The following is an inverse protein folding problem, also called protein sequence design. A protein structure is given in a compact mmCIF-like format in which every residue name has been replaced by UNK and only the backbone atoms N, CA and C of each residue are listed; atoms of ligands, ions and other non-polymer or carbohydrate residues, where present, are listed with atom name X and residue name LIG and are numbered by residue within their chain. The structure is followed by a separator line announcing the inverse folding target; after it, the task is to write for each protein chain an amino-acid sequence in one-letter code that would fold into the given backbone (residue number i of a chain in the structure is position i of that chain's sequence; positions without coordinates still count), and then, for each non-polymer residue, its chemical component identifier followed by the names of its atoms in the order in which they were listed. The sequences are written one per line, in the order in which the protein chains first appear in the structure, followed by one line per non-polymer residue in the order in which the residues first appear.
data_IF_802750729610
#
_entry.id   IF_802750729610
#
_cell.length_a   1.000
_cell.length_b   1.000
_cell.length_c   1.000
_cell.angle_alpha   90.00
_cell.angle_beta   90.00
_cell.angle_gamma   90.00
#
_symmetry.space_group_name_H-M   'P 1'
#
loop_
_entity.id
_entity.type
_entity.pdbx_description
1 polymer ?
#
# COMPACT_ATOMS: atom_id res chain seq x y z
N UNK A 1 9.11 33.23 -28.76
CA UNK A 1 7.60 32.42 -28.55
C UNK A 1 7.27 30.40 -27.82
N UNK A 2 8.60 30.31 -27.01
CA UNK A 2 8.92 29.59 -27.01
C UNK A 2 8.60 29.47 -25.55
N UNK A 3 9.05 30.50 -24.21
CA UNK A 3 9.40 30.13 -22.97
C UNK A 3 8.26 30.32 -22.09
N UNK A 4 6.86 31.27 -22.36
CA UNK A 4 6.35 31.83 -21.77
C UNK A 4 4.68 30.76 -21.87
N UNK A 5 4.95 29.56 -23.07
CA UNK A 5 4.53 28.36 -22.93
C UNK A 5 4.48 27.17 -22.53
N UNK A 6 5.60 27.03 -21.58
CA UNK A 6 5.98 25.81 -21.28
C UNK A 6 5.74 26.26 -19.32
N UNK A 7 5.97 27.54 -18.81
CA UNK A 7 5.53 27.95 -17.42
C UNK A 7 4.10 28.01 -17.54
N UNK A 8 2.96 28.40 -18.66
CA UNK A 8 1.58 28.37 -18.36
C UNK A 8 0.87 26.73 -17.94
N UNK A 9 1.82 25.92 -19.25
CA UNK A 9 1.20 24.59 -18.91
C UNK A 9 1.70 23.81 -17.48
N UNK A 10 2.67 24.49 -16.74
CA UNK A 10 3.74 24.02 -15.81
C UNK A 10 2.78 24.04 -14.56
N UNK A 11 2.13 25.80 -14.69
CA UNK A 11 1.39 26.28 -13.85
C UNK A 11 -0.20 25.57 -13.86
N UNK A 12 -1.21 25.13 -14.73
CA UNK A 12 -1.40 23.94 -15.01
C UNK A 12 -1.64 22.49 -14.46
N UNK A 13 -0.22 22.67 -14.24
CA UNK A 13 -0.35 20.68 -13.76
C UNK A 13 -0.69 20.61 -12.14
N UNK A 14 0.07 22.16 -11.61
CA UNK A 14 -0.19 21.47 -9.68
C UNK A 14 -1.32 22.02 -9.26
N UNK A 15 -2.12 23.41 -10.29
CA UNK A 15 -3.04 23.54 -9.80
C UNK A 15 -4.77 22.36 -10.81
N UNK A 16 -4.23 22.03 -11.40
CA UNK A 16 -4.62 20.55 -11.73
C UNK A 16 -4.65 19.41 -10.75
N UNK A 17 -3.91 19.37 -10.18
CA UNK A 17 -3.28 18.35 -8.93
C UNK A 17 -4.33 18.40 -7.84
N UNK A 18 -4.53 19.68 -7.12
CA UNK A 18 -5.29 20.60 -5.90
C UNK A 18 -6.54 20.31 -6.47
N UNK A 19 -7.27 20.16 -7.75
CA UNK A 19 -8.44 20.21 -8.12
C UNK A 19 -8.98 18.71 -8.53
N UNK A 20 -8.09 17.80 -8.86
CA UNK A 20 -8.25 16.03 -9.47
C UNK A 20 -8.01 15.53 -8.45
N UNK A 21 -7.40 15.39 -6.99
CA UNK A 21 -6.97 15.11 -6.30
C UNK A 21 -6.66 15.13 -5.01
N UNK A 22 -6.86 14.07 -3.84
CA UNK A 22 -6.73 14.54 -2.56
C UNK A 22 -5.76 13.26 -1.63
N UNK A 23 -5.15 13.89 -0.37
CA UNK A 23 -4.44 12.78 0.25
C UNK A 23 -5.68 11.93 0.96
N UNK A 24 -5.11 10.31 0.80
CA UNK A 24 -5.88 9.58 1.70
C UNK A 24 -5.11 9.16 2.79
N UNK A 25 -5.12 9.41 4.06
CA UNK A 25 -4.43 9.26 4.86
C UNK A 25 -4.90 7.51 5.95
N UNK A 26 -4.81 6.72 5.69
CA UNK A 26 -5.05 5.70 6.59
C UNK A 26 -4.34 4.88 7.97
N UNK A 27 -4.83 5.27 8.84
CA UNK A 27 -4.42 4.87 10.47
C UNK A 27 -4.89 3.54 10.89
N UNK A 28 -4.04 2.61 10.75
CA UNK A 28 -4.98 1.07 10.61
C UNK A 28 -3.57 0.63 11.89
N UNK A 29 -4.40 0.18 13.02
CA UNK A 29 -3.43 -0.99 14.28
C UNK A 29 -4.32 -1.89 14.66
N UNK A 30 -3.44 -2.70 14.79
CA UNK A 30 -3.18 -4.31 15.65
C UNK A 30 -2.89 -4.47 16.69
N UNK A 31 -2.89 -5.74 17.62
CA UNK A 31 -2.98 -5.73 18.59
C UNK A 31 -1.55 -6.86 18.05
N UNK A 32 -0.24 -6.72 19.02
CA UNK A 32 0.74 -7.34 18.06
C UNK A 32 0.87 -8.98 18.51
N UNK A 33 0.17 -9.14 19.57
CA UNK A 33 0.28 -10.31 19.99
C UNK A 33 1.43 -11.35 20.88
N UNK A 34 2.61 -10.20 20.96
CA UNK A 34 3.59 -10.36 21.31
C UNK A 34 4.12 -9.92 22.15
N UNK A 35 4.87 -10.70 23.24
CA UNK A 35 5.48 -10.20 24.21
C UNK A 35 6.70 -10.51 24.71
N UNK A 36 8.05 -9.61 24.75
CA UNK A 36 9.35 -10.02 24.98
C UNK A 36 9.19 -11.09 26.57
N UNK A 37 9.80 -12.08 26.28
CA UNK A 37 10.83 -12.83 27.52
C UNK A 37 12.08 -12.63 27.98
N UNK A 38 12.04 -12.21 28.98
CA UNK A 38 13.72 -11.81 29.08
C UNK A 38 14.01 -12.84 29.78
N UNK A 39 13.30 -13.75 30.48
CA UNK A 39 13.82 -14.97 31.12
C UNK A 39 14.68 -15.96 30.29
N UNK A 40 13.82 -16.18 28.96
CA UNK A 40 14.22 -16.95 27.67
C UNK A 40 15.39 -16.16 27.29
N UNK A 41 15.24 -15.00 26.82
CA UNK A 41 16.41 -14.28 26.32
C UNK A 41 17.70 -14.42 27.21
N UNK A 42 17.73 -14.21 28.31
CA UNK A 42 19.01 -14.41 28.96
C UNK A 42 19.62 -16.10 29.18
N UNK A 43 18.39 -16.89 29.18
CA UNK A 43 18.58 -18.18 29.00
C UNK A 43 19.88 -18.36 27.92
N UNK A 44 19.21 -17.81 26.81
CA UNK A 44 19.55 -18.49 25.27
C UNK A 44 20.55 -17.67 25.07
N UNK A 45 21.18 -16.21 25.91
CA UNK A 45 22.37 -15.91 25.96
C UNK A 45 23.39 -16.61 26.53
N UNK A 46 22.95 -16.92 27.68
CA UNK A 46 23.86 -17.38 29.13
C UNK A 46 24.17 -19.06 27.78
N UNK A 47 23.17 -20.14 27.66
CA UNK A 47 23.68 -20.84 27.08
C UNK A 47 24.71 -20.95 25.72
N UNK A 48 24.27 -19.94 24.83
CA UNK A 48 25.33 -19.47 23.89
C UNK A 48 26.94 -18.51 24.30
N UNK A 49 27.17 -18.83 25.47
CA UNK A 49 28.23 -17.66 26.34
C UNK A 49 27.70 -16.28 25.48
N UNK A 50 26.88 -15.72 25.21
CA UNK A 50 26.45 -14.43 24.80
C UNK A 50 26.59 -13.45 25.42
N UNK A 51 27.00 -11.94 25.33
CA UNK A 51 26.10 -10.68 25.80
C UNK A 51 25.44 -10.65 25.98
N UNK A 52 24.88 -9.83 27.57
CA UNK A 52 23.96 -9.42 27.60
C UNK A 52 23.11 -8.76 26.27
N UNK A 53 22.12 -8.85 26.01
CA UNK A 53 21.72 -7.73 24.77
C UNK A 53 21.75 -8.61 22.94
N UNK A 54 22.45 -9.65 23.32
CA UNK A 54 22.72 -10.58 21.93
C UNK A 54 21.46 -11.05 21.63
N UNK A 55 20.50 -11.37 22.15
CA UNK A 55 19.38 -12.23 21.70
C UNK A 55 18.03 -11.71 22.53
N UNK A 56 16.91 -11.77 21.62
CA UNK A 56 15.63 -11.72 22.23
C UNK A 56 14.71 -12.11 21.84
N UNK A 57 13.72 -13.08 22.71
CA UNK A 57 12.77 -13.97 22.43
C UNK A 57 11.46 -13.40 22.79
N UNK A 58 10.67 -13.47 21.82
CA UNK A 58 9.21 -12.76 22.13
C UNK A 58 8.22 -14.26 21.98
N UNK A 59 7.15 -14.28 22.68
CA UNK A 59 6.24 -15.48 22.72
C UNK A 59 4.97 -14.82 22.32
N UNK A 60 4.19 -15.48 21.79
CA UNK A 60 3.19 -14.84 21.43
C UNK A 60 2.09 -15.70 22.06
N UNK A 61 1.39 -14.60 22.91
CA UNK A 61 -0.16 -14.93 23.93
C UNK A 61 -1.14 -15.58 23.31
N UNK A 62 -1.94 -15.34 22.29
CA UNK A 62 -2.64 -16.41 21.41
C UNK A 62 -1.78 -17.04 20.35
N UNK A 63 -2.25 -18.04 19.93
CA UNK A 63 -2.17 -18.65 18.76
C UNK A 63 -2.42 -18.32 17.67
N UNK A 64 -1.49 -18.49 16.55
CA UNK A 64 -1.28 -17.27 15.48
C UNK A 64 -2.83 -17.93 14.85
N UNK A 65 -3.11 -19.63 14.53
CA UNK A 65 -4.10 -20.31 14.43
C UNK A 65 -5.53 -19.90 14.72
N UNK A 66 -5.69 -19.18 16.19
CA UNK A 66 -6.80 -18.93 16.53
C UNK A 66 -8.02 -18.55 15.78
N UNK A 67 -9.25 -18.70 15.42
CA UNK A 67 -9.83 -17.99 14.40
C UNK A 67 -10.20 -16.86 14.40
N UNK A 68 -10.72 -16.42 15.39
CA UNK A 68 -11.43 -15.02 15.89
C UNK A 68 -10.21 -14.10 15.61
N UNK A 69 -9.29 -14.51 16.06
CA UNK A 69 -7.90 -13.55 15.66
C UNK A 69 -7.22 -13.81 14.44
N UNK A 70 -7.31 -14.39 13.91
CA UNK A 70 -6.86 -14.77 12.19
C UNK A 70 -7.85 -13.88 11.32
N UNK A 71 -9.16 -13.87 11.85
CA UNK A 71 -10.22 -13.17 11.36
C UNK A 71 -10.05 -11.68 11.22
N UNK A 72 -9.53 -11.54 12.30
CA UNK A 72 -8.75 -9.85 12.69
C UNK A 72 -7.93 -9.16 11.90
N UNK A 73 -6.53 -10.39 11.87
CA UNK A 73 -5.46 -10.09 11.03
C UNK A 73 -5.76 -9.83 9.53
N UNK A 74 -6.76 -11.12 8.84
CA UNK A 74 -7.23 -10.99 7.73
C UNK A 74 -7.92 -9.40 7.33
N UNK A 75 -8.86 -9.23 8.31
CA UNK A 75 -9.81 -7.47 7.66
C UNK A 75 -8.70 -6.76 7.69
N UNK A 76 -8.19 -6.59 8.62
CA UNK A 76 -6.95 -5.76 8.85
C UNK A 76 -5.90 -5.55 7.45
N UNK A 77 -5.72 -7.02 6.63
CA UNK A 77 -5.03 -7.50 5.56
C UNK A 77 -5.65 -6.94 4.34
N UNK A 78 -7.11 -7.33 3.94
CA UNK A 78 -7.78 -6.40 3.45
C UNK A 78 -8.29 -4.84 3.00
N UNK A 79 -8.25 -4.13 4.59
CA UNK A 79 -8.42 -2.73 4.55
C UNK A 79 -6.90 -2.39 3.64
N UNK A 80 -5.53 -2.63 4.01
CA UNK A 80 -4.36 -1.97 3.73
C UNK A 80 -4.44 -2.36 2.05
N UNK A 81 -4.03 -3.58 1.60
CA UNK A 81 -4.63 -3.76 0.18
C UNK A 81 -5.54 -3.03 -0.78
N UNK A 82 -6.92 -3.12 -0.55
CA UNK A 82 -7.68 -2.29 -1.19
C UNK A 82 -7.28 -0.49 -0.61
N UNK A 83 -6.91 -0.25 0.35
CA UNK A 83 -5.81 1.17 0.41
C UNK A 83 -4.72 1.40 -0.62
N UNK A 84 -3.59 0.16 -0.46
CA UNK A 84 -2.48 0.68 -1.57
C UNK A 84 -2.95 0.54 -3.27
N UNK A 85 -4.17 -0.41 -3.54
CA UNK A 85 -4.46 -0.60 -4.91
C UNK A 85 -5.24 0.47 -5.05
N UNK A 86 -5.68 0.95 -4.81
CA UNK A 86 -6.95 1.98 -4.79
C UNK A 86 -6.48 3.56 -4.87
N UNK A 87 -4.95 3.79 -4.17
CA UNK A 87 -4.43 5.25 -4.01
C UNK A 87 -3.14 5.19 -4.72
N UNK A 88 -2.41 6.26 -4.95
CA UNK A 88 -1.17 6.14 -5.08
C UNK A 88 0.04 7.01 -4.42
N UNK A 89 1.36 6.96 -4.92
CA UNK A 89 2.19 7.37 -3.74
C UNK A 89 2.02 8.92 -3.60
N UNK A 90 2.25 9.25 -2.19
CA UNK A 90 2.81 10.35 -2.17
C UNK A 90 4.16 10.88 -1.15
N UNK A 91 4.90 11.61 -0.99
CA UNK A 91 6.31 11.98 -1.10
C UNK A 91 6.17 11.55 0.62
N UNK A 92 5.02 11.78 1.76
CA UNK A 92 5.32 11.43 3.34
C UNK A 92 4.82 9.45 2.68
N UNK A 93 5.37 8.64 3.55
CA UNK A 93 5.16 7.41 3.75
C UNK A 93 3.81 7.47 4.77
N UNK A 94 2.83 8.59 5.14
CA UNK A 94 1.24 7.79 5.80
C UNK A 94 0.31 7.99 4.69
N UNK A 95 0.41 9.14 3.92
CA UNK A 95 -0.60 10.05 3.18
C UNK A 95 -0.14 9.38 1.52
N UNK A 96 -1.39 8.99 0.96
CA UNK A 96 -1.51 8.59 -0.44
C UNK A 96 -2.27 9.25 -1.26
N UNK A 97 -2.31 9.14 -2.71
CA UNK A 97 -3.13 10.18 -4.01
C UNK A 97 -4.09 9.56 -3.99
N UNK A 98 -5.42 10.07 -3.81
CA UNK A 98 -6.51 9.91 -4.59
C UNK A 98 -7.21 10.24 -5.16
N UNK A 99 -7.16 9.80 -6.50
CA UNK A 99 -7.64 10.83 -7.97
C UNK A 99 -9.69 11.04 -7.29
N UNK A 100 -10.01 12.39 -7.60
CA UNK A 100 -11.40 12.61 -7.21
C UNK A 100 -12.32 11.93 -7.56
N UNK A 101 -12.34 11.30 -9.18
CA UNK A 101 -13.18 10.52 -9.74
C UNK A 101 -13.22 9.30 -8.96
N UNK A 102 -12.35 8.83 -8.63
CA UNK A 102 -12.40 6.96 -7.35
C UNK A 102 -12.95 7.41 -6.10
N UNK A 103 -12.83 8.81 -5.70
CA UNK A 103 -13.38 8.96 -4.07
C UNK A 103 -15.05 7.99 -4.04
N UNK A 104 -15.47 8.56 -4.23
CA UNK A 104 -17.31 7.76 -3.80
C UNK A 104 -16.67 5.86 -3.93
N UNK A 105 -16.57 5.47 -4.71
CA UNK A 105 -16.20 4.13 -4.83
C UNK A 105 -15.28 3.60 -3.68
N UNK A 106 -13.90 4.59 -3.51
CA UNK A 106 -13.17 4.20 -2.78
C UNK A 106 -13.68 4.09 -1.27
N UNK A 107 -14.66 5.48 -0.65
CA UNK A 107 -15.00 5.44 0.61
C UNK A 107 -16.21 4.88 0.97
N UNK A 108 -16.96 4.25 -0.13
CA UNK A 108 -18.11 3.19 0.20
C UNK A 108 -17.25 1.86 0.16
N UNK A 109 -16.45 1.23 -0.65
CA UNK A 109 -16.06 -0.09 0.06
C UNK A 109 -14.94 0.28 1.54
N UNK A 110 -14.14 1.12 1.30
CA UNK A 110 -12.94 1.73 2.72
C UNK A 110 -14.15 1.39 3.77
N UNK A 111 -15.19 1.78 3.94
CA UNK A 111 -16.84 1.67 4.94
C UNK A 111 -16.56 0.65 5.61
N UNK A 112 -17.25 -0.36 4.28
CA UNK A 112 -17.64 -1.46 4.61
C UNK A 112 -16.49 -2.49 5.33
N UNK A 113 -15.12 -2.40 4.18
CA UNK A 113 -14.49 -3.11 5.04
C UNK A 113 -13.71 -2.76 6.51
N UNK A 114 -13.72 -1.87 6.68
CA UNK A 114 -13.53 -0.96 8.34
C UNK A 114 -14.70 -1.44 9.06
N UNK A 115 -15.74 -1.85 8.58
CA UNK A 115 -16.80 -2.40 9.50
C UNK A 115 -16.85 -3.70 9.64
N UNK A 116 -16.55 -4.40 8.60
CA UNK A 116 -15.96 -5.72 8.52
C UNK A 116 -15.15 -5.94 9.34
N UNK A 117 -13.79 -5.40 9.68
CA UNK A 117 -13.23 -5.48 10.73
C UNK A 117 -13.25 -5.20 12.22
N UNK A 118 -14.48 -4.12 12.29
CA UNK A 118 -14.90 -3.84 13.53
C UNK A 118 -15.45 -4.90 14.20
N UNK A 119 -16.53 -5.64 12.98
CA UNK A 119 -17.14 -6.86 13.83
C UNK A 119 -16.25 -8.35 13.70
N UNK A 120 -14.96 -8.21 13.29
CA UNK A 120 -13.92 -9.28 13.63
C UNK A 120 -13.40 -8.80 14.83
N UNK A 121 -13.20 -7.46 15.34
CA UNK A 121 -12.46 -6.96 16.88
C UNK A 121 -13.38 -7.58 17.41
N UNK A 122 -14.56 -7.18 17.37
CA UNK A 122 -15.46 -7.21 18.51
C UNK A 122 -16.31 -9.10 18.82
N UNK A 123 -15.88 -9.49 17.39
CA UNK A 123 -15.60 -11.08 17.75
C UNK A 123 -14.67 -11.80 18.73
N UNK A 124 -13.38 -11.21 18.41
CA UNK A 124 -12.14 -11.29 18.85
C UNK A 124 -12.50 -10.96 20.38
N UNK A 125 -12.64 -10.12 20.61
CA UNK A 125 -12.68 -9.67 22.31
C UNK A 125 -13.67 -10.39 23.12
N UNK A 126 -14.67 -10.59 22.38
CA UNK A 126 -15.71 -12.00 22.84
C UNK A 126 -14.90 -12.77 23.52
N UNK A 127 -14.12 -13.38 22.65
CA UNK A 127 -13.65 -15.07 23.06
C UNK A 127 -12.15 -14.88 24.03
N UNK A 128 -11.92 -13.25 23.52
CA UNK A 128 -11.00 -13.31 24.86
C UNK A 128 -10.33 -13.82 25.92
N UNK A 129 -11.70 -13.82 26.99
CA UNK A 129 -11.49 -14.33 28.21
C UNK A 129 -11.58 -15.47 28.20
N UNK A 130 -12.53 -16.27 27.14
CA UNK A 130 -11.99 -17.93 27.52
C UNK A 130 -10.58 -18.43 26.64
N UNK A 131 -10.07 -17.45 25.86
CA UNK A 131 -8.82 -17.55 25.08
C UNK A 131 -7.67 -17.77 26.19
N UNK A 132 -7.33 -16.37 27.18
CA UNK A 132 -6.91 -16.15 28.34
C UNK A 132 -7.14 -17.45 29.36
N UNK A 133 -8.13 -18.30 29.51
CA UNK A 133 -8.31 -19.22 30.21
C UNK A 133 -7.87 -20.44 29.61
N UNK A 134 -7.45 -20.65 28.19
CA UNK A 134 -6.99 -21.66 28.15
C UNK A 134 -5.37 -21.12 27.63
N UNK A 135 -5.09 -20.55 27.63
CA UNK A 135 -3.50 -20.03 27.64
C UNK A 135 -2.30 -20.90 28.52
N UNK A 136 -2.91 -20.92 29.21
CA UNK A 136 -1.97 -22.55 30.40
C UNK A 136 -1.56 -23.06 29.30
N UNK A 137 -2.93 -24.18 28.67
CA UNK A 137 -2.50 -25.19 28.14
C UNK A 137 -1.96 -25.26 26.59
N UNK A 138 -2.06 -23.59 26.41
CA UNK A 138 -1.00 -23.57 25.18
C UNK A 138 0.16 -23.16 25.00
N UNK A 139 0.54 -22.24 26.44
CA UNK A 139 2.13 -21.60 26.61
C UNK A 139 2.95 -22.71 27.72
N UNK A 140 2.30 -23.59 28.44
CA UNK A 140 2.58 -24.14 29.55
C UNK A 140 3.89 -23.43 30.55
N UNK A 141 4.87 -23.80 30.45
CA UNK A 141 5.46 -23.13 31.54
C UNK A 141 6.41 -21.24 30.85
N UNK A 142 5.60 -21.41 30.09
CA UNK A 142 5.74 -19.52 29.33
C UNK A 142 4.50 -18.79 29.81
N UNK A 143 3.35 -19.34 30.41
CA UNK A 143 2.17 -19.15 30.85
C UNK A 143 3.06 -17.78 31.86
N UNK A 144 1.84 -16.86 31.93
CA UNK A 144 2.12 -15.80 32.86
C UNK A 144 0.83 -14.24 32.69
N UNK A 145 0.21 -14.82 34.16
CA UNK A 145 -1.01 -14.26 34.20
C UNK A 145 -0.62 -12.67 33.33
N UNK A 146 -0.22 -11.80 34.06
CA UNK A 146 0.85 -10.14 33.58
C UNK A 146 0.81 -9.90 32.57
N UNK A 147 0.90 -11.06 31.48
CA UNK A 147 1.25 -10.50 30.35
C UNK A 147 0.33 -10.42 29.32
N UNK A 148 -1.03 -10.80 30.00
CA UNK A 148 -2.43 -10.87 28.92
C UNK A 148 -3.23 -9.36 29.17
N UNK A 149 -3.18 -8.14 28.39
CA UNK A 149 -3.65 -6.52 28.94
C UNK A 149 -4.94 -7.42 29.17
N UNK A 150 -5.84 -6.66 29.97
CA UNK A 150 -6.97 -5.96 30.31
C UNK A 150 -8.01 -5.91 29.24
N UNK A 151 -9.13 -6.43 29.17
CA UNK A 151 -10.01 -6.54 27.63
C UNK A 151 -10.18 -4.67 27.26
N UNK A 152 -9.95 -3.91 28.11
CA UNK A 152 -10.37 -2.58 27.82
C UNK A 152 -9.45 -1.76 26.99
N UNK A 153 -8.06 -2.35 27.97
CA UNK A 153 -6.71 -2.03 26.79
C UNK A 153 -6.62 -2.38 25.58
N UNK A 154 -6.99 -3.91 25.53
CA UNK A 154 -6.97 -4.93 24.35
C UNK A 154 -7.65 -4.35 22.89
N UNK A 155 -8.86 -4.00 23.67
CA UNK A 155 -9.62 -3.15 22.48
C UNK A 155 -9.23 -1.75 22.00
N UNK A 156 -8.54 -1.19 22.68
CA UNK A 156 -7.91 -0.05 22.37
C UNK A 156 -6.90 -0.33 21.41
N UNK A 157 -6.00 -1.23 20.88
CA UNK A 157 -5.16 -1.67 20.28
C UNK A 157 -5.31 -1.50 18.98
N UNK A 158 -7.21 -1.89 18.57
CA UNK A 158 -7.17 -2.09 17.15
C UNK A 158 -8.57 -0.74 16.79
N UNK A 159 -7.47 -0.43 15.81
CA UNK A 159 -8.84 1.26 15.30
C UNK A 159 -8.33 1.02 14.03
N UNK A 160 -9.18 1.75 13.01
CA UNK A 160 -8.96 2.00 11.63
C UNK A 160 -9.23 3.52 11.51
N UNK A 161 -9.09 4.25 11.00
CA UNK A 161 -9.35 5.56 10.67
C UNK A 161 -8.73 6.19 9.54
N UNK A 162 -9.50 6.48 8.83
CA UNK A 162 -9.71 7.23 7.51
C UNK A 162 -9.78 8.70 7.17
N UNK A 163 -8.92 9.32 7.19
CA UNK A 163 -8.62 10.94 6.91
C UNK A 163 -8.59 11.35 5.55
N UNK A 164 -9.12 12.51 5.23
CA UNK A 164 -8.77 12.99 3.89
C UNK A 164 -8.37 14.17 3.81
N UNK A 165 -7.22 14.68 3.26
CA UNK A 165 -6.57 16.01 3.46
C UNK A 165 -6.71 16.49 1.88
N UNK A 166 -7.23 17.81 1.90
CA UNK A 166 -7.36 18.52 0.08
C UNK A 166 -5.47 18.96 0.12
N UNK A 167 -5.16 18.23 -1.09
CA UNK A 167 -3.89 19.08 -1.50
C UNK A 167 -4.26 20.78 -1.99
N UNK A 168 -2.71 21.43 -1.56
CA UNK A 168 -2.72 22.76 -1.59
C UNK A 168 -2.44 22.15 -2.94
N UNK A 169 -3.05 24.10 -3.93
CA UNK A 169 -2.29 24.79 -5.00
C UNK A 169 -0.82 26.04 -4.01
N UNK A 170 0.00 25.50 -4.81
CA UNK A 170 1.27 26.04 -4.59
C UNK A 170 0.99 28.14 -5.08
N UNK A 171 -0.28 28.38 -5.50
CA UNK A 171 -0.62 29.70 -5.71
C UNK A 171 -1.49 29.89 -4.14
N UNK A 172 -1.79 29.21 -3.41
CA UNK A 172 -2.67 29.26 -2.57
C UNK A 172 -1.68 29.24 -0.66
N UNK A 173 -0.55 29.80 -0.92
CA UNK A 173 0.13 30.00 0.58
C UNK A 173 -0.39 31.60 1.39
N UNK A 174 -1.63 31.45 1.62
CA UNK A 174 -1.65 32.31 2.96
C UNK A 174 -0.65 32.65 4.14
N UNK A 175 0.20 32.27 4.59
CA UNK A 175 0.79 32.64 5.36
C UNK A 175 2.13 33.47 5.17
N UNK A 176 1.21 35.01 5.97
CA UNK A 176 2.17 35.70 6.14
C UNK A 176 4.14 35.54 7.15
N UNK A 177 4.34 35.57 5.91
CA UNK A 177 6.08 35.34 6.01
C UNK A 177 7.14 36.58 6.46
N UNK A 178 6.34 37.87 5.76
CA UNK A 178 7.22 39.09 6.38
C UNK A 178 7.98 39.20 4.85
N UNK A 179 8.75 38.00 4.34
CA UNK A 179 9.54 38.01 2.90
C UNK A 179 9.15 37.44 1.94
N UNK A 180 8.54 38.21 1.21
CA UNK A 180 8.46 37.92 -0.30
C UNK A 180 9.65 36.88 -1.06
N UNK A 181 10.45 36.82 -0.85
CA UNK A 181 11.23 35.67 -1.44
C UNK A 181 11.44 34.38 -0.85
N UNK A 182 10.88 33.90 0.38
CA UNK A 182 10.73 33.19 0.86
C UNK A 182 9.26 32.26 0.47
N UNK A 183 8.53 33.59 0.35
CA UNK A 183 7.37 33.06 -0.14
C UNK A 183 7.56 32.32 -1.35
N UNK A 184 7.69 32.58 -2.09
CA UNK A 184 8.11 32.04 -3.47
C UNK A 184 9.59 31.30 -3.92
N UNK A 185 10.56 31.03 -2.60
CA UNK A 185 10.98 29.50 -2.37
C UNK A 185 9.89 28.97 -2.22
N UNK A 186 9.22 28.78 -1.14
CA UNK A 186 8.07 27.91 -0.30
C UNK A 186 7.28 27.09 -1.90
N UNK A 187 6.60 28.43 -2.89
CA UNK A 187 5.91 27.96 -4.34
C UNK A 187 6.75 27.12 -4.77
N UNK A 188 8.10 27.25 -5.32
CA UNK A 188 9.15 26.56 -6.27
C UNK A 188 9.32 25.35 -5.55
N UNK A 189 9.59 25.20 -4.14
CA UNK A 189 9.42 23.91 -3.54
C UNK A 189 8.33 22.65 -3.52
N UNK A 190 6.87 23.53 -3.65
CA UNK A 190 6.07 23.18 -3.32
C UNK A 190 5.38 22.15 -5.23
N UNK A 191 6.01 23.46 -6.21
CA UNK A 191 5.79 23.03 -7.51
C UNK A 191 6.64 22.02 -7.64
N UNK A 192 8.28 21.64 -7.37
CA UNK A 192 9.06 20.55 -7.60
C UNK A 192 8.41 19.27 -6.78
N UNK A 193 8.15 19.29 -5.46
CA UNK A 193 7.28 18.29 -5.21
C UNK A 193 5.67 18.20 -5.52
N UNK A 194 4.86 18.93 -6.45
CA UNK A 194 3.73 18.40 -7.15
C UNK A 194 4.50 17.55 -8.14
N UNK A 195 5.50 18.19 -8.80
CA UNK A 195 5.95 17.38 -10.04
C UNK A 195 6.81 15.99 -9.95
N UNK A 196 7.52 15.87 -8.91
CA UNK A 196 7.66 14.52 -8.62
C UNK A 196 6.45 13.51 -7.95
N UNK A 197 5.73 13.90 -7.39
CA UNK A 197 4.27 13.16 -6.84
C UNK A 197 4.04 12.63 -7.97
N UNK A 198 3.68 13.74 -8.98
CA UNK A 198 3.51 13.08 -10.64
C UNK A 198 3.83 12.45 -11.13
N UNK A 199 5.25 12.23 -11.58
CA UNK A 199 6.09 11.30 -11.86
C UNK A 199 6.00 9.85 -11.41
N UNK A 200 6.33 10.42 -10.09
CA UNK A 200 5.72 8.82 -9.12
C UNK A 200 4.59 8.17 -9.21
N UNK A 201 3.88 8.69 -8.96
CA UNK A 201 2.28 8.20 -9.57
C UNK A 201 2.53 7.35 -11.08
N UNK A 202 3.02 8.29 -12.54
CA UNK A 202 2.80 7.48 -13.42
C UNK A 202 3.69 6.40 -13.15
N UNK A 203 5.23 6.15 -12.49
CA UNK A 203 6.00 5.14 -12.19
C UNK A 203 5.52 3.82 -11.82
N UNK A 204 4.51 4.42 -10.88
CA UNK A 204 4.01 3.57 -9.80
C UNK A 204 2.68 2.49 -10.77
N UNK A 205 1.95 3.28 -11.42
CA UNK A 205 0.93 2.34 -12.27
C UNK A 205 2.04 1.62 -13.51
N UNK A 206 2.88 2.53 -14.23
CA UNK A 206 3.51 1.39 -14.44
C UNK A 206 4.12 0.16 -14.18
N UNK A 207 4.71 0.24 -13.04
CA UNK A 207 4.85 -0.51 -11.85
C UNK A 207 4.24 -1.51 -11.44
N UNK A 208 2.75 -1.64 -11.63
CA UNK A 208 1.95 -2.56 -11.43
C UNK A 208 1.39 -3.11 -12.74
N UNK A 209 1.36 -2.74 -13.80
CA UNK A 209 1.03 -2.95 -14.87
C UNK A 209 2.44 -4.29 -15.41
N UNK A 210 3.50 -3.81 -14.98
CA UNK A 210 4.42 -4.07 -15.27
C UNK A 210 4.50 -5.94 -14.66
N UNK A 211 4.26 -6.11 -13.36
CA UNK A 211 4.13 -6.07 -12.09
C UNK A 211 3.22 -7.76 -12.83
N UNK A 212 2.07 -7.26 -13.09
CA UNK A 212 1.03 -8.45 -13.49
C UNK A 212 1.48 -9.02 -14.74
N UNK A 213 2.04 -8.07 -15.78
CA UNK A 213 2.79 -9.17 -16.93
C UNK A 213 3.87 -9.51 -16.79
N UNK A 214 4.62 -9.48 -15.87
CA UNK A 214 6.01 -10.47 -15.52
C UNK A 214 5.11 -11.28 -15.63
N UNK A 215 4.42 -11.58 -14.01
CA UNK A 215 3.91 -12.95 -13.54
C UNK A 215 3.03 -13.91 -14.87
N UNK A 216 2.44 -13.04 -15.81
CA UNK A 216 1.89 -13.96 -16.83
C UNK A 216 3.02 -14.26 -17.39
N UNK A 217 3.81 -14.00 -17.91
CA UNK A 217 5.23 -14.27 -18.82
C UNK A 217 6.12 -15.53 -17.82
N UNK A 218 6.19 -15.41 -16.71
CA UNK A 218 6.37 -16.41 -16.02
C UNK A 218 6.13 -17.30 -15.55
N UNK A 219 4.67 -17.52 -15.92
CA UNK A 219 3.84 -18.96 -15.74
C UNK A 219 3.54 -19.60 -17.16
N UNK A 220 3.93 -18.66 -18.07
CA UNK A 220 3.97 -19.39 -19.64
C UNK A 220 5.20 -20.00 -20.05
N UNK A 221 6.47 -20.14 -19.28
CA UNK A 221 7.60 -20.69 -19.44
C UNK A 221 8.08 -21.73 -18.92
N UNK A 222 6.60 -22.42 -17.78
CA UNK A 222 6.44 -23.24 -17.36
C UNK A 222 5.97 -24.41 -17.64
N UNK A 223 6.59 -25.65 -17.95
CA UNK A 223 6.24 -27.11 -18.80
C UNK A 223 4.83 -26.95 -18.07
N UNK A 224 3.62 -27.35 -19.42
CA UNK A 224 2.21 -27.57 -18.77
C UNK A 224 1.46 -26.82 -17.88
N UNK A 225 1.63 -25.52 -17.39
CA UNK A 225 1.16 -24.67 -16.78
C UNK A 225 0.03 -24.03 -17.17
N UNK A 226 -1.50 -24.23 -17.21
CA UNK A 226 -2.46 -23.37 -17.59
C UNK A 226 -2.18 -21.82 -16.30
N UNK A 227 -2.67 -20.91 -17.46
CA UNK A 227 -2.82 -19.74 -16.28
C UNK A 227 -3.61 -19.54 -15.01
N UNK A 228 -3.01 -19.40 -13.72
CA UNK A 228 -3.73 -19.33 -13.03
C UNK A 228 -5.15 -18.46 -12.96
N UNK A 229 -6.60 -18.49 -12.86
CA UNK A 229 -7.42 -17.31 -12.95
C UNK A 229 -7.16 -16.68 -12.27
N UNK A 230 -6.86 -16.56 -10.70
CA UNK A 230 -6.53 -15.84 -9.90
C UNK A 230 -5.66 -14.58 -11.12
N UNK A 231 -4.73 -14.90 -11.54
CA UNK A 231 -3.71 -14.01 -12.29
C UNK A 231 -4.21 -13.25 -13.00
N UNK A 232 -5.21 -13.57 -13.79
CA UNK A 232 -6.41 -13.33 -15.17
C UNK A 232 -7.23 -12.20 -14.25
N UNK A 233 -7.86 -12.55 -13.56
CA UNK A 233 -8.97 -11.97 -12.50
C UNK A 233 -8.58 -10.51 -12.03
N UNK A 234 -7.23 -10.63 -11.31
CA UNK A 234 -6.35 -9.52 -10.74
C UNK A 234 -5.65 -8.79 -11.81
N UNK A 235 -5.55 -9.31 -13.28
CA UNK A 235 -5.01 -8.14 -14.50
C UNK A 235 -5.90 -7.88 -14.84
N UNK A 236 -7.45 -8.12 -15.07
CA UNK A 236 -8.46 -7.59 -15.32
C UNK A 236 -9.29 -6.58 -14.26
N UNK A 237 -9.00 -6.83 -13.04
CA UNK A 237 -9.10 -6.13 -11.91
C UNK A 237 -8.45 -4.17 -11.89
N UNK A 238 -6.99 -4.62 -12.13
CA UNK A 238 -5.99 -3.84 -12.20
C UNK A 238 -6.45 -3.15 -13.75
N UNK A 239 -6.50 -3.50 -14.98
CA UNK A 239 -7.16 -2.76 -16.13
C UNK A 239 -7.99 -1.98 -16.07
N UNK A 240 -9.18 -2.20 -15.22
CA UNK A 240 -10.43 -1.62 -14.99
C UNK A 240 -10.00 -0.69 -13.79
N UNK A 241 -9.27 -0.69 -12.87
CA UNK A 241 -8.96 0.55 -12.10
C UNK A 241 -8.16 1.80 -12.34
N UNK A 242 -7.42 1.01 -13.30
CA UNK A 242 -6.09 1.90 -13.91
C UNK A 242 -6.74 3.64 -14.45
N UNK A 243 -7.56 3.25 -15.31
CA UNK A 243 -8.23 4.75 -15.86
C UNK A 243 -8.52 5.38 -15.29
N UNK A 244 -9.24 5.12 -13.79
CA UNK A 244 -9.36 5.97 -12.57
C UNK A 244 -8.64 6.86 -11.86
N UNK A 245 -7.13 5.99 -11.90
CA UNK A 245 -6.22 5.78 -11.45
C UNK A 245 -5.29 7.06 -12.22
N UNK A 246 -5.45 7.22 -13.58
CA UNK A 246 -4.82 7.89 -14.69
C UNK A 246 -5.15 9.31 -14.64
N UNK A 247 -4.87 9.87 -12.91
CA UNK A 247 -5.60 11.32 -13.18
C UNK A 247 -4.86 11.94 -13.72
N UNK A 248 -3.22 11.49 -13.62
CA UNK A 248 -2.34 12.38 -14.83
C UNK A 248 -2.65 12.82 -16.02
N UNK A 249 -3.25 11.65 -16.75
CA UNK A 249 -3.67 11.96 -18.08
C UNK A 249 -2.46 11.35 -18.68
N UNK A 250 -1.82 10.68 -18.63
CA UNK A 250 -0.85 9.69 -19.39
C UNK A 250 -0.80 9.07 -20.71
N UNK A 251 -1.11 9.66 -21.35
CA UNK A 251 -1.74 8.70 -22.71
C UNK A 251 -0.09 7.51 -22.91
N UNK A 252 0.41 7.38 -22.89
CA UNK A 252 1.55 6.12 -22.73
C UNK A 252 0.52 4.90 -21.95
N UNK A 253 0.16 5.37 -20.57
CA UNK A 253 -0.05 4.73 -19.46
C UNK A 253 -1.48 3.92 -19.97
N UNK A 254 -2.19 4.53 -20.57
CA UNK A 254 -3.76 4.78 -21.42
C UNK A 254 -3.33 3.28 -22.65
N UNK A 255 -2.47 3.87 -23.72
CA UNK A 255 -1.99 2.71 -24.65
C UNK A 255 -1.64 1.49 -24.46
N UNK A 256 -0.86 1.50 -23.12
CA UNK A 256 -0.25 0.36 -22.41
C UNK A 256 -1.49 -0.55 -22.35
N UNK A 257 -2.25 -0.04 -20.85
CA UNK A 257 -3.37 -0.43 -20.61
C UNK A 257 -4.42 -1.18 -21.79
N UNK A 258 -4.69 -0.38 -22.88
CA UNK A 258 -5.43 -0.71 -24.07
C UNK A 258 -5.16 -1.84 -24.41
N UNK A 259 -3.22 -1.87 -24.98
CA UNK A 259 -2.38 -3.00 -25.70
C UNK A 259 -2.65 -4.76 -24.67
N UNK A 260 -2.79 -4.47 -23.46
CA UNK A 260 -2.50 -5.27 -22.49
C UNK A 260 -3.70 -5.66 -22.34
N UNK A 261 -5.24 -5.27 -22.46
CA UNK A 261 -6.29 -5.87 -22.79
C UNK A 261 -6.83 -6.74 -23.76
N UNK A 262 -6.04 -5.74 -24.86
CA UNK A 262 -6.26 -6.66 -26.23
C UNK A 262 -5.43 -7.71 -26.50
N UNK A 263 -4.59 -7.94 -25.75
CA UNK A 263 -3.53 -9.00 -26.11
C UNK A 263 -3.55 -10.43 -24.63
N UNK A 264 -3.58 -9.75 -23.51
CA UNK A 264 -3.71 -10.59 -22.74
C UNK A 264 -4.95 -11.10 -22.45
N UNK A 265 -6.15 -10.32 -22.25
CA UNK A 265 -7.50 -10.45 -21.56
C UNK A 265 -8.10 -11.49 -22.20
N UNK A 266 -7.74 -11.93 -23.26
CA UNK A 266 -8.98 -13.63 -23.43
C UNK A 266 -8.20 -14.75 -23.04
N UNK A 267 -8.94 -15.40 -22.07
CA UNK A 267 -8.52 -16.20 -21.28
C UNK A 267 -8.35 -17.75 -22.07
N UNK A 268 -8.78 -17.49 -23.15
CA UNK A 268 -8.68 -18.83 -24.19
C UNK A 268 -7.47 -19.05 -25.02
N UNK A 269 -6.46 -18.33 -24.52
CA UNK A 269 -5.29 -18.15 -25.22
C UNK A 269 -4.69 -19.57 -24.53
N UNK A 270 -3.25 -19.93 -25.69
CA UNK A 270 -2.77 -20.93 -25.08
C UNK A 270 -1.60 -20.47 -24.01
N UNK A 271 -1.01 -21.17 -22.84
CA UNK A 271 -0.44 -20.34 -22.14
C UNK A 271 0.81 -19.78 -22.56
N UNK A 272 1.40 -20.44 -23.43
CA UNK A 272 2.73 -20.38 -24.30
C UNK A 272 2.27 -18.83 -24.89
N UNK A 273 1.62 -18.96 -25.72
CA UNK A 273 1.18 -17.73 -26.47
C UNK A 273 0.97 -16.38 -25.72
N UNK A 274 0.18 -16.61 -24.47
CA UNK A 274 -0.10 -15.45 -23.81
C UNK A 274 1.35 -14.75 -23.22
N UNK A 275 2.30 -15.77 -23.00
CA UNK A 275 3.75 -15.89 -22.13
C UNK A 275 4.42 -14.63 -23.55
N UNK A 276 4.62 -15.57 -24.44
CA UNK A 276 5.15 -14.56 -25.70
C UNK A 276 5.08 -13.29 -25.56
N UNK A 277 3.14 -12.85 -25.79
CA UNK A 277 2.79 -11.61 -25.77
C UNK A 277 3.32 -10.39 -24.80
N UNK A 278 2.89 -11.10 -23.27
CA UNK A 278 3.42 -10.76 -21.96
C UNK A 278 4.82 -10.23 -21.99
N UNK A 279 5.37 -11.15 -22.50
CA UNK A 279 7.70 -10.93 -22.45
C UNK A 279 7.62 -9.45 -23.55
N UNK A 280 6.78 -9.01 -24.92
CA UNK A 280 7.07 -8.33 -25.57
C UNK A 280 6.67 -6.78 -24.83
N UNK A 281 5.25 -6.89 -24.29
CA UNK A 281 4.70 -5.60 -23.36
C UNK A 281 5.56 -5.63 -21.84
N UNK A 282 6.11 -6.57 -21.87
CA UNK A 282 7.16 -6.44 -20.44
C UNK A 282 8.41 -5.20 -20.92
N UNK A 283 9.29 -5.74 -21.82
CA UNK A 283 9.67 -5.36 -22.71
C UNK A 283 9.56 -3.57 -22.71
N UNK A 284 8.64 -3.54 -23.60
CA UNK A 284 7.80 -1.79 -23.46
C UNK A 284 7.43 -1.19 -22.67
N UNK A 285 6.91 -1.57 -21.70
CA UNK A 285 6.74 -1.15 -20.25
C UNK A 285 8.20 -0.78 -19.61
N UNK A 286 9.15 -1.91 -19.87
CA UNK A 286 10.38 -1.44 -19.10
C UNK A 286 10.98 -0.46 -19.84
N UNK A 287 11.02 -0.37 -21.15
CA UNK A 287 11.94 0.85 -21.86
C UNK A 287 11.14 1.96 -21.34
N UNK A 288 9.41 2.00 -21.46
CA UNK A 288 8.82 3.17 -20.92
C UNK A 288 9.01 3.23 -19.67
N UNK A 289 9.32 2.84 -18.49
CA UNK A 289 9.84 2.93 -17.25
C UNK A 289 11.58 3.81 -17.09
N UNK A 290 12.45 3.22 -17.93
CA UNK A 290 13.45 4.00 -17.79
C UNK A 290 13.66 5.03 -18.45
N UNK A 291 12.30 5.57 -19.18
CA UNK A 291 12.42 7.24 -19.32
C UNK A 291 11.92 7.70 -18.71
N UNK A 292 11.44 7.42 -17.12
CA UNK A 292 10.37 8.07 -16.33
C UNK A 292 11.61 8.09 -15.59
N UNK A 293 12.14 9.54 -15.11
CA UNK A 293 13.31 9.36 -14.49
C UNK A 293 12.72 9.10 -12.75
N UNK A 294 13.95 8.35 -12.56
CA UNK A 294 13.57 7.83 -11.14
C UNK A 294 13.87 8.95 -9.87
N UNK A 295 12.59 9.11 -9.33
CA UNK A 295 13.02 9.95 -7.57
C UNK A 295 13.85 9.17 -7.27
N UNK A 296 14.67 9.78 -6.63
CA UNK A 296 16.38 9.45 -6.19
C UNK A 296 15.56 9.15 -4.77
N UNK A 297 15.52 7.55 -4.79
CA UNK A 297 15.43 6.97 -3.77
C UNK A 297 16.72 7.21 -2.77
N UNK A 298 16.76 7.93 -1.80
CA UNK A 298 17.98 7.94 -0.56
C UNK A 298 17.94 6.59 -0.48
N UNK A 299 19.52 6.49 -0.83
CA UNK A 299 19.61 5.19 -0.47
C UNK A 299 20.24 5.64 1.05
N UNK A 300 20.17 4.05 1.51
CA UNK A 300 20.97 4.11 2.72
C UNK A 300 20.75 4.59 4.37
N UNK A 301 19.87 4.06 5.11
CA UNK A 301 20.43 3.73 6.57
C UNK A 301 21.09 1.96 6.46
N UNK A 302 22.28 2.27 6.43
CA UNK A 302 22.88 0.93 7.02
C UNK A 302 22.59 0.06 8.42
#
# INVERSE_FOLDING_TARGET
MSQNDNLNSQASASGNLATNALLANLKLSTWSNRKLDKKLSRDLENNNQATTGAASVSKHLVARSHASYKAVLYAAGKIRTYHYQNTLPWLDRGARILPAPHYMNYVTEMRALIHEFETKVTDFVTDYPQIVANAPAFLGALYNPNDFPPVAKLQSCFYAVLDFIPLQDSGDIRCNLGNAMAIEEIKSQAETRARQALADCTHDLASRLLNQVQKIAEYGKRDKAKLPKQTMDNLQELLSLVPSLNFTGSPEIQAMCDRIARELSDTGQAPQDAAKKAEAIYDDLSAFMGTLSPSQKESECD
#
